data_IF_862263320439
#
_entry.id   IF_862263320439
#
_cell.length_a   1.000
_cell.length_b   1.000
_cell.length_c   1.000
_cell.angle_alpha   90.00
_cell.angle_beta   90.00
_cell.angle_gamma   90.00
#
_symmetry.space_group_name_H-M   'P 1'
#
loop_
_entity.id
_entity.type
_entity.pdbx_description
1 polymer ?
#
# COMPACT_ATOMS: atom_id res chain seq x y z
N UNK A 1 6.68 13.74 1.46
CA UNK A 1 7.57 12.79 2.03
C UNK A 1 8.46 12.05 0.78
N UNK A 2 9.71 11.42 1.66
CA UNK A 2 10.64 11.15 0.60
C UNK A 2 10.52 9.91 -0.28
N UNK A 3 9.99 10.03 -1.47
CA UNK A 3 9.53 9.01 -2.09
C UNK A 3 11.26 8.33 -2.88
N UNK A 4 11.54 7.32 -2.65
CA UNK A 4 12.46 6.34 -3.17
C UNK A 4 12.76 5.62 -4.33
N UNK A 5 11.46 4.52 -4.07
CA UNK A 5 10.86 3.84 -5.37
C UNK A 5 9.47 3.67 -5.58
N UNK A 6 9.17 2.96 -6.59
CA UNK A 6 8.16 3.09 -6.92
C UNK A 6 8.05 1.31 -7.80
N UNK A 7 7.56 0.23 -6.92
CA UNK A 7 7.61 -0.98 -7.17
C UNK A 7 6.06 -1.20 -8.63
N UNK A 8 6.08 -1.79 -9.42
CA UNK A 8 5.06 -2.25 -10.11
C UNK A 8 5.07 -4.01 -9.80
N UNK A 9 4.00 -4.72 -9.59
CA UNK A 9 3.61 -5.80 -9.33
C UNK A 9 3.54 -6.43 -10.52
N UNK A 10 2.55 -7.97 -10.31
CA UNK A 10 2.15 -8.60 -11.30
C UNK A 10 1.18 -8.62 -12.25
N UNK A 11 0.03 -7.72 -11.19
CA UNK A 11 -0.57 -6.96 -11.53
C UNK A 11 -0.29 -5.64 -11.81
N UNK A 12 -0.09 -4.91 -13.08
CA UNK A 12 0.46 -3.72 -13.27
C UNK A 12 -0.03 -2.64 -12.16
N UNK A 13 -1.67 -2.81 -12.04
CA UNK A 13 -1.97 -1.23 -11.43
C UNK A 13 -1.70 -1.16 -10.20
N UNK A 14 -1.46 -2.26 -9.71
CA UNK A 14 -1.09 -2.75 -8.43
C UNK A 14 0.56 -2.04 -7.61
N UNK A 15 0.62 -1.08 -7.10
CA UNK A 15 2.22 0.03 -6.98
C UNK A 15 2.53 -0.54 -5.14
N UNK A 16 3.92 -0.80 -5.06
CA UNK A 16 4.30 -0.22 -3.80
C UNK A 16 5.53 0.69 -4.00
N UNK A 17 5.23 1.85 -2.79
CA UNK A 17 5.70 2.84 -2.59
C UNK A 17 6.62 2.87 -1.40
N UNK A 18 8.03 3.28 -1.60
CA UNK A 18 9.01 3.30 -0.94
C UNK A 18 9.53 4.40 -0.63
N UNK A 19 9.15 4.74 1.03
CA UNK A 19 9.68 6.14 0.84
C UNK A 19 10.36 6.28 2.46
N UNK A 20 11.68 7.00 2.32
CA UNK A 20 12.84 7.15 3.92
C UNK A 20 12.06 7.17 4.67
N UNK A 21 12.79 6.94 5.47
CA UNK A 21 13.14 7.19 6.68
C UNK A 21 14.74 7.90 7.67
N UNK A 22 14.33 9.14 8.14
CA UNK A 22 15.49 9.56 8.86
C UNK A 22 15.62 9.27 10.24
N UNK A 23 16.55 8.32 10.69
CA UNK A 23 17.52 7.74 11.70
C UNK A 23 18.14 8.32 12.46
N UNK A 24 18.07 8.28 13.70
CA UNK A 24 19.02 9.05 14.66
C UNK A 24 19.05 8.54 16.06
N UNK A 25 20.53 8.77 16.42
CA UNK A 25 20.45 8.15 18.05
C UNK A 25 18.81 7.76 19.04
N UNK A 26 17.76 8.49 18.33
CA UNK A 26 16.97 8.64 19.19
C UNK A 26 15.88 7.83 18.83
N UNK A 27 15.61 7.26 17.48
CA UNK A 27 15.18 6.27 16.69
C UNK A 27 15.15 6.86 15.27
N UNK A 28 13.86 7.32 14.61
CA UNK A 28 13.59 7.67 13.45
C UNK A 28 12.30 8.61 13.18
N UNK A 29 11.95 9.53 12.36
CA UNK A 29 11.19 10.13 12.09
C UNK A 29 10.98 10.12 10.24
N UNK A 30 9.60 10.03 9.88
CA UNK A 30 9.58 9.59 8.54
C UNK A 30 7.92 10.31 8.52
N UNK A 31 7.82 11.21 7.20
CA UNK A 31 6.75 11.46 6.87
C UNK A 31 5.71 10.67 6.24
N UNK A 32 4.87 9.92 6.61
CA UNK A 32 3.52 8.48 6.02
C UNK A 32 3.05 8.95 4.75
N UNK A 33 2.93 10.53 4.46
CA UNK A 33 1.78 11.03 3.83
C UNK A 33 2.11 12.39 3.48
N UNK A 34 1.68 12.63 2.23
CA UNK A 34 1.59 13.84 2.19
C UNK A 34 1.34 14.02 0.13
N UNK A 35 -0.25 14.84 0.66
CA UNK A 35 -0.96 14.82 -0.91
C UNK A 35 -0.05 15.59 -1.89
N UNK A 36 0.64 16.15 -1.87
CA UNK A 36 1.17 16.34 -3.00
C UNK A 36 2.12 15.87 -4.06
N UNK A 37 3.45 15.31 -3.02
CA UNK A 37 3.93 13.96 -3.20
C UNK A 37 3.15 12.75 -3.95
N UNK A 38 2.61 12.33 -3.50
CA UNK A 38 1.40 11.67 -3.99
C UNK A 38 0.89 11.99 -4.91
N UNK A 39 0.28 13.32 -5.11
CA UNK A 39 -0.69 12.93 -6.46
C UNK A 39 0.96 13.49 -7.55
N UNK A 40 1.46 13.57 -6.98
CA UNK A 40 2.96 13.75 -8.28
C UNK A 40 3.34 12.48 -9.06
N UNK A 41 2.49 11.13 -8.33
CA UNK A 41 2.81 10.04 -9.33
C UNK A 41 1.92 9.63 -10.11
N UNK A 42 2.22 9.67 -11.60
CA UNK A 42 0.98 9.32 -12.51
C UNK A 42 -0.12 8.64 -12.08
N UNK A 43 0.18 7.39 -11.67
CA UNK A 43 -1.08 6.45 -11.07
C UNK A 43 -2.12 7.42 -10.40
N UNK A 44 -1.88 8.06 -9.58
CA UNK A 44 -2.61 8.27 -8.04
C UNK A 44 -3.07 9.71 -8.81
N UNK A 45 -2.68 10.67 -9.50
CA UNK A 45 -3.14 11.80 -10.42
C UNK A 45 -4.96 11.55 -10.20
N UNK A 46 -5.15 12.79 -9.55
CA UNK A 46 -7.13 12.39 -9.45
C UNK A 46 -7.64 11.27 -8.14
N UNK A 47 -6.57 10.85 -7.35
CA UNK A 47 -6.71 10.06 -6.38
C UNK A 47 -7.32 10.54 -4.87
N UNK A 48 -8.06 10.63 -4.69
CA UNK A 48 -8.84 11.60 -3.29
C UNK A 48 -8.75 10.69 -1.85
N UNK A 49 -7.58 10.75 -0.70
CA UNK A 49 -8.41 10.18 0.01
C UNK A 49 -9.23 11.02 1.00
N UNK A 50 -9.96 10.11 1.65
CA UNK A 50 -11.13 10.81 2.34
C UNK A 50 -11.60 10.10 3.76
N UNK A 51 -11.06 9.02 3.71
CA UNK A 51 -11.19 8.32 4.97
C UNK A 51 -9.71 7.35 5.48
N UNK A 52 -9.31 7.41 6.89
CA UNK A 52 -8.02 6.68 7.19
C UNK A 52 -8.54 5.81 8.33
N UNK A 53 -8.40 4.66 7.94
CA UNK A 53 -9.05 3.20 9.40
C UNK A 53 -7.17 2.59 10.10
N UNK A 54 -7.34 2.33 10.88
CA UNK A 54 -6.27 1.28 11.49
C UNK A 54 -7.02 0.55 11.83
N UNK A 55 -6.28 -1.26 11.64
CA UNK A 55 -6.83 -2.15 12.32
C UNK A 55 -5.57 -3.21 12.58
N UNK A 56 -6.76 -3.66 13.69
CA UNK A 56 -5.49 -4.86 14.47
C UNK A 56 -6.00 -6.04 14.33
N UNK A 57 -5.10 -7.10 13.67
CA UNK A 57 -5.69 -8.78 14.02
C UNK A 57 -4.44 -9.42 14.59
N UNK A 58 -5.26 -10.71 15.33
CA UNK A 58 -3.99 -11.42 15.82
C UNK A 58 -3.54 -12.12 14.82
N UNK A 59 -1.83 -13.19 15.01
CA UNK A 59 -1.24 -13.64 14.02
C UNK A 59 -2.72 -14.94 13.59
N UNK A 60 -2.29 -15.17 12.78
CA UNK A 60 -3.25 -16.27 12.01
C UNK A 60 -4.50 -15.78 11.54
N UNK A 61 -4.85 -14.49 11.60
CA UNK A 61 -5.95 -13.80 11.30
C UNK A 61 -5.83 -14.16 9.68
N UNK A 62 -7.47 -14.34 8.95
CA UNK A 62 -7.07 -14.01 7.69
C UNK A 62 -8.69 -13.76 7.51
N UNK A 63 -8.37 -12.20 6.62
CA UNK A 63 -9.73 -11.19 6.45
C UNK A 63 -9.87 -11.34 5.19
N UNK A 64 -10.86 -11.29 4.57
CA UNK A 64 -11.35 -11.51 2.69
C UNK A 64 -11.67 -12.47 2.09
N UNK A 65 -11.78 -12.45 0.62
CA UNK A 65 -11.59 -11.54 0.10
C UNK A 65 -12.60 -10.26 0.56
N UNK A 66 -12.04 -8.87 0.06
CA UNK A 66 -13.35 -7.73 0.24
C UNK A 66 -13.20 -6.87 -1.10
N UNK A 67 -14.09 -6.47 -1.93
CA UNK A 67 -14.14 -5.58 -2.41
C UNK A 67 -14.99 -4.22 -2.63
N UNK A 68 -15.14 -3.55 -3.08
CA UNK A 68 -15.99 -2.28 -2.30
C UNK A 68 -16.97 -1.89 -4.19
N UNK A 69 -17.81 -2.12 -4.56
CA UNK A 69 -18.90 -1.53 -5.46
C UNK A 69 -19.52 -0.64 -5.53
N UNK A 70 -19.70 0.48 -6.22
CA UNK A 70 -20.65 1.50 -6.54
C UNK A 70 -20.28 2.65 -5.62
N UNK A 71 -19.69 3.13 -4.75
CA UNK A 71 -18.42 3.40 -5.41
C UNK A 71 -17.36 2.42 -5.33
N UNK A 72 -16.30 2.24 -6.72
CA UNK A 72 -15.39 1.61 -6.17
C UNK A 72 -14.37 2.52 -5.64
N UNK A 73 -13.01 2.16 -4.67
CA UNK A 73 -12.43 2.56 -3.82
C UNK A 73 -11.16 1.73 -3.74
N UNK A 74 -10.58 2.45 -3.87
CA UNK A 74 -8.60 2.15 -3.92
C UNK A 74 -8.25 2.59 -2.79
N UNK A 75 -7.28 1.53 -2.44
CA UNK A 75 -6.69 1.71 -0.93
C UNK A 75 -5.52 1.74 -1.03
N UNK A 76 -4.77 2.73 -0.18
CA UNK A 76 -3.09 2.54 0.20
C UNK A 76 -3.06 2.43 1.32
N UNK A 77 -2.47 1.09 1.56
CA UNK A 77 -2.31 0.47 3.23
C UNK A 77 -0.65 0.21 3.58
N UNK A 78 -0.52 -0.33 4.73
CA UNK A 78 0.67 -0.04 5.20
C UNK A 78 0.54 -0.73 6.60
N UNK A 79 1.91 -1.52 7.00
CA UNK A 79 1.56 -2.10 8.07
C UNK A 79 2.11 -1.33 8.76
N UNK A 80 2.08 -1.10 10.19
CA UNK A 80 2.38 -0.20 11.53
C UNK A 80 3.41 -0.78 12.34
N UNK A 81 2.62 -2.15 12.51
CA UNK A 81 4.04 -3.30 13.61
C UNK A 81 3.33 -4.64 12.91
N UNK A 82 4.32 -4.97 12.94
CA UNK A 82 4.08 -6.73 12.96
C UNK A 82 4.06 -7.05 11.24
N UNK A 83 3.49 -8.13 10.89
CA UNK A 83 3.43 -8.83 9.65
C UNK A 83 2.51 -8.91 8.89
N UNK A 84 2.10 -8.37 7.43
CA UNK A 84 0.77 -8.72 7.03
C UNK A 84 1.56 -9.38 5.55
N UNK A 85 0.53 -10.34 5.00
CA UNK A 85 0.94 -10.56 3.45
C UNK A 85 -0.32 -10.35 2.74
N UNK A 86 -0.75 -8.87 2.06
CA UNK A 86 -1.77 -8.38 1.62
C UNK A 86 -2.03 -9.13 -0.08
N UNK A 87 -2.99 -9.55 -0.17
CA UNK A 87 -3.44 -10.32 -1.58
C UNK A 87 -4.46 -9.82 -2.12
N UNK A 88 -4.07 -9.40 -3.14
CA UNK A 88 -5.08 -8.90 -4.16
C UNK A 88 -5.38 -10.21 -5.49
N UNK A 89 -6.62 -9.84 -5.50
CA UNK A 89 -7.48 -10.64 -6.83
C UNK A 89 -7.68 -9.69 -7.98
N UNK A 90 -7.19 -9.54 -8.94
CA UNK A 90 -8.15 -8.72 -10.10
C UNK A 90 -9.16 -9.54 -10.25
N UNK A 91 -10.60 -9.11 -10.40
CA UNK A 91 -11.92 -9.14 -10.51
C UNK A 91 -12.68 -8.03 -10.99
N UNK A 92 -11.65 -7.10 -12.04
CA UNK A 92 -11.84 -5.90 -12.80
C UNK A 92 -12.20 -6.73 -14.57
N UNK A 93 -13.30 -6.54 -14.60
CA UNK A 93 -14.41 -6.82 -15.84
C UNK A 93 -13.64 -6.10 -17.09
N UNK A 94 -12.93 -6.83 -17.84
CA UNK A 94 -12.14 -5.81 -19.31
C UNK A 94 -10.56 -5.73 -18.68
N UNK A 95 -10.07 -5.73 -17.85
CA UNK A 95 -8.99 -6.26 -16.82
C UNK A 95 -7.83 -7.28 -17.68
N UNK A 96 -6.85 -6.63 -18.40
CA UNK A 96 -5.49 -8.28 -18.97
C UNK A 96 -5.52 -8.83 -17.96
N UNK A 97 -5.40 -8.55 -16.63
CA UNK A 97 -5.10 -9.12 -15.41
C UNK A 97 -6.26 -9.86 -14.96
N UNK A 98 -7.42 -9.89 -14.92
CA UNK A 98 -9.16 -10.52 -14.70
C UNK A 98 -8.24 -12.00 -14.45
N UNK A 99 -8.48 -12.30 -12.99
CA UNK A 99 -8.36 -13.18 -12.34
C UNK A 99 -6.78 -13.96 -11.85
N UNK A 100 -6.14 -13.09 -12.45
CA UNK A 100 -4.87 -13.56 -11.66
C UNK A 100 -4.85 -12.71 -10.17
N UNK A 101 -4.10 -13.02 -9.49
CA UNK A 101 -3.66 -12.88 -7.85
C UNK A 101 -2.17 -12.36 -7.76
N UNK A 102 -2.05 -11.96 -6.64
CA UNK A 102 -0.92 -11.02 -6.34
C UNK A 102 -0.80 -11.08 -4.63
N UNK A 103 0.16 -11.77 -4.05
CA UNK A 103 0.59 -11.63 -2.73
C UNK A 103 1.75 -10.82 -2.49
N UNK A 104 1.85 -10.17 -1.70
CA UNK A 104 3.44 -9.26 -1.34
C UNK A 104 3.10 -8.67 0.30
N UNK A 105 4.38 -9.35 0.49
CA UNK A 105 4.64 -9.81 2.13
C UNK A 105 5.11 -8.05 2.85
N UNK A 106 4.26 -7.57 3.80
CA UNK A 106 4.86 -6.48 4.43
C UNK A 106 5.23 -6.40 5.57
N UNK A 107 6.30 -6.01 6.23
CA UNK A 107 6.63 -5.97 7.63
C UNK A 107 6.79 -4.67 8.04
N UNK A 108 6.13 -4.24 9.25
CA UNK A 108 6.61 -2.67 9.87
C UNK A 108 7.87 -3.17 10.26
N UNK A 109 8.86 -2.41 9.95
CA UNK A 109 10.66 -1.73 10.48
C UNK A 109 11.28 -2.76 9.77
N UNK A 110 10.66 -4.15 8.76
CA UNK A 110 11.88 -4.77 7.84
C UNK A 110 13.15 -4.32 7.50
N UNK A 111 13.36 -3.09 7.42
CA UNK A 111 14.40 -2.35 6.63
C UNK A 111 14.64 -1.30 7.63
N UNK A 112 15.41 -0.33 8.21
CA UNK A 112 15.82 0.68 9.11
C UNK A 112 16.01 1.99 8.01
N UNK A 113 16.05 1.49 6.60
CA UNK A 113 16.05 3.01 5.65
C UNK A 113 14.76 3.46 4.57
N UNK A 114 13.54 2.59 5.20
CA UNK A 114 12.66 3.11 4.78
C UNK A 114 11.59 2.22 4.36
N UNK A 115 10.13 2.48 4.65
CA UNK A 115 8.79 2.25 4.60
C UNK A 115 7.84 2.14 3.63
N UNK A 116 6.78 1.08 3.64
CA UNK A 116 6.37 1.11 1.93
C UNK A 116 4.60 1.70 2.59
N UNK A 117 3.78 1.64 1.42
CA UNK A 117 2.45 1.64 1.03
C UNK A 117 2.40 0.55 -0.13
N UNK A 118 1.35 -0.22 0.21
CA UNK A 118 0.69 -0.72 -1.52
C UNK A 118 -0.52 0.22 -1.41
N UNK A 119 -0.79 0.48 -2.78
CA UNK A 119 -1.86 0.73 -3.41
C UNK A 119 -2.25 -0.61 -4.15
N UNK A 120 -4.08 -0.39 -3.85
CA UNK A 120 -4.62 -0.96 -4.87
C UNK A 120 -5.56 -0.42 -5.09
N UNK A 121 -5.79 -0.29 -6.79
CA UNK A 121 -7.12 0.86 -7.34
C UNK A 121 -8.35 -0.12 -6.80
#
# INVERSE_FOLDING_TARGET
MKILEVKTLAIPDIKVIRFGRFNDNRGYFTETFRNSDIQGLDFMKGVRFLQCNEGYSRAGTFRGFHFQWNPYMGKLVRVISGHLIDMALDIRKGSPTLGKAVAYDMAAGSNDDFNEWIWVP
#
